data_IF_789601682421
#
_entry.id   IF_789601682421
#
_cell.length_a   1.000
_cell.length_b   1.000
_cell.length_c   1.000
_cell.angle_alpha   90.00
_cell.angle_beta   90.00
_cell.angle_gamma   90.00
#
_symmetry.space_group_name_H-M   'P 1'
#
loop_
_entity.id
_entity.type
_entity.pdbx_description
1 polymer ?
#
# COMPACT_ATOMS: atom_id res chain seq x y z
N UNK A 1 -15.16 -30.99 -7.43
CA UNK A 1 -15.87 -30.92 -6.46
C UNK A 1 -15.14 -30.55 -5.70
N UNK A 2 -13.96 -31.49 -5.03
CA UNK A 2 -12.78 -31.57 -4.39
C UNK A 2 -11.89 -30.11 -4.40
N UNK A 3 -11.01 -29.92 -5.43
CA UNK A 3 -10.62 -28.69 -6.22
C UNK A 3 -11.52 -27.16 -5.50
N UNK A 4 -12.84 -27.71 -5.98
CA UNK A 4 -13.53 -26.16 -5.67
C UNK A 4 -14.00 -25.85 -4.20
N UNK A 5 -13.91 -26.92 -3.21
CA UNK A 5 -13.90 -27.56 -1.61
C UNK A 5 -12.87 -26.54 -1.36
N UNK A 6 -11.93 -27.11 -1.51
CA UNK A 6 -10.43 -26.46 -1.51
C UNK A 6 -10.27 -25.45 -1.50
N UNK A 7 -10.82 -24.52 -2.63
CA UNK A 7 -10.46 -23.34 -3.19
C UNK A 7 -11.61 -22.26 -2.38
N UNK A 8 -12.99 -22.93 -1.91
CA UNK A 8 -13.89 -21.87 -1.52
C UNK A 8 -13.54 -21.93 0.54
N UNK A 9 -12.59 -23.28 0.69
CA UNK A 9 -11.92 -23.24 2.38
C UNK A 9 -11.15 -22.94 2.61
N UNK A 10 -10.00 -22.29 1.52
CA UNK A 10 -9.03 -21.59 1.47
C UNK A 10 -9.66 -20.46 1.70
N UNK A 11 -10.42 -19.82 0.24
CA UNK A 11 -10.88 -18.31 0.76
C UNK A 11 -11.41 -17.78 1.75
N UNK A 12 -12.37 -19.08 2.53
CA UNK A 12 -12.92 -18.76 3.55
C UNK A 12 -11.93 -18.32 4.77
N UNK A 13 -11.38 -19.33 4.82
CA UNK A 13 -9.95 -19.01 5.90
C UNK A 13 -9.04 -18.15 5.58
N UNK A 14 -8.82 -17.72 4.75
CA UNK A 14 -8.30 -16.12 3.60
C UNK A 14 -9.35 -15.25 4.07
N UNK A 15 -10.34 -15.37 4.22
CA UNK A 15 -10.98 -14.18 4.78
C UNK A 15 -11.49 -14.10 6.25
N UNK A 16 -11.25 -15.36 7.07
CA UNK A 16 -11.11 -15.19 7.85
C UNK A 16 -9.79 -14.65 8.90
N UNK A 17 -9.10 -14.95 8.65
CA UNK A 17 -7.25 -14.55 8.71
C UNK A 17 -6.85 -13.09 8.46
N UNK A 18 -7.56 -12.71 7.48
CA UNK A 18 -6.97 -11.02 7.43
C UNK A 18 -7.94 -10.02 9.03
N UNK A 19 -6.85 -9.97 9.51
CA UNK A 19 -7.31 -9.23 10.66
C UNK A 19 -6.55 -8.09 9.79
N UNK A 20 -6.96 -7.11 9.25
CA UNK A 20 -6.70 -5.61 8.51
C UNK A 20 -6.76 -5.07 10.38
N UNK A 21 -5.63 -4.43 10.43
CA UNK A 21 -4.66 -3.23 11.37
C UNK A 21 -5.27 -1.61 10.47
N UNK A 22 -6.10 -1.33 10.72
CA UNK A 22 -5.89 0.15 10.30
C UNK A 22 -5.49 1.25 11.04
N UNK A 23 -4.62 0.61 12.23
CA UNK A 23 -3.75 1.34 12.50
C UNK A 23 -2.08 0.61 12.74
N UNK A 24 -1.41 0.27 11.93
CA UNK A 24 -0.15 -0.33 11.81
C UNK A 24 0.59 -0.65 12.91
N UNK A 25 0.37 -1.47 14.17
CA UNK A 25 1.49 -1.64 15.06
C UNK A 25 2.89 -1.63 14.25
N UNK A 26 4.02 -0.23 14.68
CA UNK A 26 5.00 -0.48 14.60
C UNK A 26 5.98 -1.21 14.33
N UNK A 27 5.52 -2.09 15.08
CA UNK A 27 6.31 -3.60 15.16
C UNK A 27 6.13 -4.17 14.43
N UNK A 28 4.56 -4.59 14.32
CA UNK A 28 4.50 -5.47 12.91
C UNK A 28 4.76 -5.28 11.98
N UNK A 29 4.88 -3.62 11.42
CA UNK A 29 5.16 -3.15 10.40
C UNK A 29 6.79 -3.26 9.72
N UNK A 30 8.01 -3.28 10.98
CA UNK A 30 8.96 -3.66 11.15
C UNK A 30 9.32 -5.34 11.16
N UNK A 31 8.61 -5.97 11.44
CA UNK A 31 8.82 -7.34 11.24
C UNK A 31 8.38 -7.56 9.98
N UNK A 32 7.90 -6.85 9.15
CA UNK A 32 7.19 -7.09 7.85
C UNK A 32 7.85 -7.28 6.90
N UNK A 33 8.36 -6.09 7.09
CA UNK A 33 9.70 -5.62 6.27
C UNK A 33 10.55 -6.29 6.57
N UNK A 34 11.07 -6.33 7.74
CA UNK A 34 11.99 -7.60 8.18
C UNK A 34 11.91 -9.08 6.63
N UNK A 35 10.46 -9.65 7.00
CA UNK A 35 10.60 -10.91 6.45
C UNK A 35 10.87 -10.41 4.89
N UNK A 36 10.12 -9.40 4.45
CA UNK A 36 10.49 -8.70 3.01
C UNK A 36 12.03 -9.06 2.64
N UNK A 37 12.64 -8.05 3.28
CA UNK A 37 13.95 -8.11 2.93
C UNK A 37 14.70 -9.81 3.09
N UNK A 38 14.37 -10.42 4.40
CA UNK A 38 15.28 -12.19 4.15
C UNK A 38 14.64 -12.68 2.99
N UNK A 39 13.34 -12.43 2.36
CA UNK A 39 12.58 -13.29 1.15
C UNK A 39 13.32 -12.67 0.08
N UNK A 40 12.98 -11.51 -0.67
CA UNK A 40 13.14 -10.92 -1.50
C UNK A 40 14.30 -10.42 -2.00
N UNK A 41 15.14 -9.51 -0.73
CA UNK A 41 16.15 -8.81 -0.96
C UNK A 41 15.79 -7.15 -0.98
N UNK A 42 14.75 -6.91 -2.02
CA UNK A 42 14.08 -5.60 -2.22
C UNK A 42 13.92 -4.58 -1.31
N UNK A 43 13.53 -4.73 -0.33
CA UNK A 43 13.05 -4.13 0.79
C UNK A 43 13.28 -2.16 1.59
N UNK A 44 14.27 -2.05 0.63
CA UNK A 44 15.09 -0.65 1.12
C UNK A 44 14.21 0.35 1.31
N UNK A 45 12.47 0.52 0.22
CA UNK A 45 12.09 1.49 0.87
C UNK A 45 11.09 1.75 1.93
N UNK A 46 11.18 0.98 2.29
CA UNK A 46 9.89 0.88 3.59
C UNK A 46 8.44 1.52 3.37
N UNK A 47 8.48 1.57 1.86
CA UNK A 47 7.58 2.91 1.36
C UNK A 47 7.68 4.28 1.91
N UNK A 48 8.55 4.79 2.86
CA UNK A 48 8.76 6.25 2.73
C UNK A 48 8.73 7.07 2.17
N UNK A 49 9.79 7.05 0.96
CA UNK A 49 9.41 7.95 0.05
C UNK A 49 8.14 8.65 -1.14
N UNK A 50 6.77 8.02 -0.68
CA UNK A 50 5.62 8.37 -0.76
C UNK A 50 4.96 9.62 0.12
N UNK A 51 5.55 9.14 0.85
CA UNK A 51 5.21 9.75 2.55
C UNK A 51 6.36 11.24 2.83
N UNK A 52 7.36 11.13 1.96
CA UNK A 52 8.09 12.59 1.98
C UNK A 52 8.62 13.76 0.87
N UNK A 53 8.64 14.87 1.19
CA UNK A 53 8.98 15.48 0.25
C UNK A 53 10.33 15.14 -0.20
N UNK A 54 10.42 16.00 -1.31
CA UNK A 54 11.70 15.98 -2.05
C UNK A 54 13.08 15.80 -1.33
N UNK A 55 12.90 17.28 -0.49
CA UNK A 55 13.91 18.03 -0.06
C UNK A 55 13.72 16.70 1.83
N UNK A 56 12.94 16.56 2.18
CA UNK A 56 12.81 15.08 2.88
C UNK A 56 13.30 14.36 2.78
N UNK A 57 13.62 13.53 2.11
CA UNK A 57 13.68 12.44 1.24
C UNK A 57 15.16 12.42 0.65
N UNK A 58 16.32 14.09 0.74
CA UNK A 58 16.98 14.48 0.04
C UNK A 58 17.88 14.00 1.41
N UNK A 59 17.46 14.65 2.41
CA UNK A 59 17.90 15.03 3.47
C UNK A 59 18.43 14.01 4.73
N UNK A 60 17.14 13.14 4.85
CA UNK A 60 16.95 12.39 5.73
C UNK A 60 17.79 10.89 4.52
N UNK A 61 17.78 10.50 3.47
CA UNK A 61 17.71 9.40 3.40
C UNK A 61 18.87 9.53 2.30
N UNK A 62 19.28 10.48 1.28
CA UNK A 62 19.53 10.20 -0.40
C UNK A 62 21.39 11.12 0.36
N UNK A 63 21.26 11.65 0.97
CA UNK A 63 22.71 12.71 1.42
C UNK A 63 23.21 11.95 2.47
N UNK A 64 22.56 11.19 3.38
CA UNK A 64 23.61 10.45 4.60
C UNK A 64 23.81 9.80 3.92
N UNK A 65 23.34 8.46 3.33
CA UNK A 65 24.05 7.29 2.21
C UNK A 65 25.16 7.56 1.14
N UNK A 66 24.77 8.88 0.99
CA UNK A 66 26.23 9.30 -0.36
C UNK A 66 27.11 9.34 0.43
N UNK A 67 27.04 10.36 1.27
CA UNK A 67 28.01 10.50 2.59
C UNK A 67 29.27 9.45 3.14
N UNK A 68 28.24 7.98 3.36
CA UNK A 68 28.52 7.00 4.30
C UNK A 68 28.00 7.31 5.09
N UNK A 69 27.40 8.04 5.62
CA UNK A 69 27.22 7.91 7.21
C UNK A 69 26.02 6.38 7.64
N UNK A 70 25.66 6.59 7.13
CA UNK A 70 24.08 5.42 7.05
C UNK A 70 24.18 4.20 5.58
N UNK A 71 23.57 3.29 5.77
CA UNK A 71 23.71 2.04 4.58
C UNK A 71 21.82 2.51 4.42
N UNK A 72 21.33 2.70 3.27
CA UNK A 72 19.89 2.72 2.85
C UNK A 72 18.94 2.14 3.93
N UNK A 73 19.51 1.26 4.15
CA UNK A 73 18.23 0.31 4.73
C UNK A 73 18.28 1.21 6.43
N UNK A 74 19.11 1.32 7.22
CA UNK A 74 18.99 2.34 8.49
C UNK A 74 18.90 3.78 7.83
N UNK A 75 18.89 4.12 6.96
CA UNK A 75 18.48 5.66 6.67
C UNK A 75 16.67 5.53 6.42
N UNK A 76 16.39 4.35 5.73
CA UNK A 76 15.01 4.49 5.16
C UNK A 76 14.22 3.66 6.84
N UNK A 77 14.55 2.79 7.56
CA UNK A 77 13.76 2.65 8.68
C UNK A 77 13.42 3.73 9.71
N UNK A 78 14.78 4.66 9.91
CA UNK A 78 15.04 5.91 10.90
C UNK A 78 13.87 6.63 10.26
N UNK A 79 13.69 7.08 8.57
CA UNK A 79 12.64 7.64 8.39
C UNK A 79 10.96 7.31 8.29
N UNK A 80 10.93 5.54 8.37
CA UNK A 80 10.12 5.26 8.14
C UNK A 80 9.23 5.45 10.31
N UNK A 81 10.35 5.29 10.86
CA UNK A 81 9.88 5.34 12.78
C UNK A 81 9.08 6.43 12.45
N UNK A 82 10.19 7.83 12.13
CA UNK A 82 9.28 9.16 12.35
C UNK A 82 8.11 9.48 11.72
N UNK A 83 8.14 8.95 10.50
CA UNK A 83 7.05 9.27 9.60
C UNK A 83 5.73 8.48 9.98
N UNK A 84 5.55 7.48 10.91
CA UNK A 84 5.05 6.82 11.83
C UNK A 84 4.54 7.33 12.82
N UNK A 85 5.47 7.82 13.95
CA UNK A 85 5.04 8.47 14.94
C UNK A 85 4.19 10.05 14.67
N UNK A 86 4.76 10.19 13.69
CA UNK A 86 4.07 11.54 13.15
C UNK A 86 2.72 11.58 12.55
N UNK A 87 2.45 10.36 11.97
CA UNK A 87 0.92 9.38 12.03
C UNK A 87 0.90 10.09 10.14
N UNK A 88 1.85 10.27 9.52
CA UNK A 88 2.31 10.41 8.05
C UNK A 88 2.54 9.05 7.28
N UNK A 89 2.78 8.13 8.08
CA UNK A 89 3.07 6.31 7.32
C UNK A 89 1.98 5.81 7.93
N UNK A 90 0.56 5.54 7.34
CA UNK A 90 0.16 4.95 7.64
C UNK A 90 -0.63 3.57 6.31
N UNK A 91 -0.75 2.60 6.72
CA UNK A 91 -1.63 1.76 5.94
C UNK A 91 -2.60 0.37 6.35
N UNK A 92 -2.42 -0.40 6.16
CA UNK A 92 -3.11 -2.15 5.97
C UNK A 92 -2.48 -2.80 6.24
N UNK A 93 -2.40 -3.55 7.08
CA UNK A 93 -1.77 -5.29 7.25
C UNK A 93 -2.43 -5.95 6.82
N UNK A 94 -1.96 -7.10 6.02
CA UNK A 94 -2.53 -8.24 6.16
C UNK A 94 -2.14 -9.61 7.18
N UNK A 95 -2.77 -10.17 7.69
CA UNK A 95 -2.40 -11.52 8.68
C UNK A 95 -2.54 -12.74 8.51
N UNK A 96 -1.97 -13.62 8.52
CA UNK A 96 -1.95 -15.40 8.14
C UNK A 96 -1.50 -15.69 9.70
N UNK A 97 -2.73 -16.56 10.72
CA UNK A 97 -2.54 -16.52 12.21
C UNK A 97 -1.56 -15.91 12.72
N UNK A 98 -1.96 -14.49 12.89
CA UNK A 98 -1.28 -13.64 13.90
C UNK A 98 0.13 -13.20 12.91
N UNK A 99 0.77 -13.71 12.23
CA UNK A 99 1.88 -13.33 11.34
C UNK A 99 1.76 -12.39 10.23
N UNK A 100 2.25 -11.40 9.56
CA UNK A 100 1.78 -9.89 8.80
C UNK A 100 2.61 -10.61 7.40
N UNK A 101 1.75 -10.38 6.55
CA UNK A 101 1.97 -11.37 5.05
C UNK A 101 1.88 -10.44 3.98
N UNK A 102 0.98 -9.30 4.28
CA UNK A 102 0.98 -7.89 3.37
C UNK A 102 1.01 -6.79 4.01
N UNK A 103 1.31 -6.11 2.97
CA UNK A 103 0.98 -4.67 3.36
C UNK A 103 0.84 -3.97 2.06
N UNK A 104 -0.31 -2.50 2.60
CA UNK A 104 -0.45 -1.59 1.31
C UNK A 104 -0.46 0.00 1.89
N UNK A 105 0.33 0.62 1.77
CA UNK A 105 0.04 1.95 1.84
C UNK A 105 -0.56 2.85 1.16
N UNK A 106 -1.55 2.63 2.38
CA UNK A 106 -2.58 3.80 1.70
C UNK A 106 -3.05 4.60 2.98
N UNK A 107 -3.60 5.75 2.66
CA UNK A 107 -3.69 7.04 3.47
C UNK A 107 -4.83 8.15 2.82
N UNK A 108 -5.27 8.72 3.87
CA UNK A 108 -5.80 10.28 3.27
C UNK A 108 -4.75 11.08 2.08
N UNK A 109 -4.88 11.33 0.94
CA UNK A 109 -4.26 11.88 0.43
C UNK A 109 -3.32 12.98 0.44
N UNK A 110 -3.71 13.50 1.82
CA UNK A 110 -2.84 14.89 2.42
C UNK A 110 -1.05 14.25 3.38
N UNK A 111 -1.59 13.02 2.90
CA UNK A 111 -0.36 12.54 3.97
C UNK A 111 0.67 12.15 2.58
N UNK A 112 0.81 12.55 1.10
CA UNK A 112 1.54 12.03 -0.01
C UNK A 112 1.82 13.35 -0.45
N UNK A 113 2.82 14.17 -0.13
CA UNK A 113 3.16 15.54 -0.46
C UNK A 113 3.48 15.86 -1.94
N UNK A 114 4.15 15.09 -2.68
CA UNK A 114 4.31 14.67 -3.88
C UNK A 114 3.41 14.70 -4.75
N UNK A 115 2.33 13.69 -4.03
CA UNK A 115 1.30 13.27 -4.98
C UNK A 115 0.64 14.77 -4.82
N UNK A 116 -0.15 15.49 -3.86
CA UNK A 116 -0.43 16.71 -3.85
C UNK A 116 -0.10 17.71 -4.08
N UNK A 117 1.30 18.13 -5.15
CA UNK A 117 1.89 18.94 -5.74
C UNK A 117 1.24 18.35 -7.13
N UNK A 118 1.81 17.31 -6.95
CA UNK A 118 1.13 16.45 -9.29
C UNK A 118 0.09 16.21 -9.30
N UNK A 119 -1.25 16.01 -8.19
CA UNK A 119 -2.60 16.17 -8.50
C UNK A 119 -3.44 16.22 -7.16
N UNK A 120 -3.38 17.87 -7.16
CA UNK A 120 -4.25 18.90 -6.26
C UNK A 120 -5.48 18.05 -5.99
N UNK A 121 -6.09 18.13 -4.73
CA UNK A 121 -7.06 17.83 -4.78
C UNK A 121 -8.17 17.98 -5.26
N UNK A 122 -9.14 16.68 -5.90
CA UNK A 122 -10.72 17.39 -6.04
C UNK A 122 -11.68 17.69 -5.08
N UNK A 123 -12.14 17.75 -4.69
CA UNK A 123 -13.73 18.51 -3.62
C UNK A 123 -13.52 16.92 -2.98
N UNK A 124 -13.85 16.93 -1.50
CA UNK A 124 -13.76 16.08 -0.73
C UNK A 124 -12.29 15.20 -0.36
N UNK A 125 -13.14 14.23 0.34
CA UNK A 125 -11.81 13.51 1.40
C UNK A 125 -11.27 12.16 -0.13
N UNK A 126 -10.43 12.23 -0.16
CA UNK A 126 -9.71 11.28 -1.15
C UNK A 126 -8.36 10.28 0.05
N UNK A 127 -8.61 8.55 -0.49
CA UNK A 127 -7.87 7.74 0.22
C UNK A 127 -7.32 7.75 -1.06
N UNK A 128 -6.01 7.56 -0.67
CA UNK A 128 -4.57 7.34 -1.54
C UNK A 128 -4.11 5.48 -1.62
N UNK A 129 -4.06 4.96 -2.36
CA UNK A 129 -2.80 3.87 -2.67
C UNK A 129 -1.64 4.06 -3.48
N UNK A 130 -0.99 3.44 -2.14
CA UNK A 130 0.45 3.70 -3.08
C UNK A 130 1.58 3.02 -3.73
N UNK A 131 1.16 1.80 -3.13
CA UNK A 131 1.57 0.75 -2.75
C UNK A 131 1.49 -0.86 -1.99
N UNK A 132 1.81 -1.90 -3.12
CA UNK A 132 1.14 -2.99 -2.16
C UNK A 132 2.12 -3.94 -2.03
N UNK A 133 2.53 -4.12 -1.01
CA UNK A 133 3.68 -5.62 -1.05
C UNK A 133 3.54 -6.57 -0.35
N UNK A 134 3.73 -8.14 -0.41
CA UNK A 134 3.10 -9.41 -0.22
C UNK A 134 4.34 -10.17 -0.31
N UNK A 135 4.13 -10.61 0.86
CA UNK A 135 5.61 -11.71 0.96
C UNK A 135 5.16 -12.78 -0.30
N UNK A 136 6.62 -13.49 -0.53
CA UNK A 136 6.50 -14.37 -1.73
C UNK A 136 5.55 -15.94 -2.15
N UNK A 137 5.75 -15.92 -0.57
CA UNK A 137 4.91 -17.41 -0.55
C UNK A 137 3.75 -17.51 -0.16
N UNK A 138 3.22 -15.79 -0.41
CA UNK A 138 1.80 -15.73 -0.12
C UNK A 138 1.29 -15.07 -1.44
N UNK A 139 2.04 -14.26 -2.14
CA UNK A 139 1.64 -14.13 -3.48
C UNK A 139 0.69 -14.99 -4.50
N UNK A 140 -0.39 -14.03 -5.17
CA UNK A 140 -0.82 -15.17 -5.84
C UNK A 140 -1.91 -15.78 -5.71
N UNK A 141 -2.15 -15.34 -3.88
CA UNK A 141 -3.61 -16.03 -2.97
C UNK A 141 -4.44 -15.35 -2.31
N UNK A 142 -4.44 -14.11 -3.58
CA UNK A 142 -5.90 -12.84 -3.52
C UNK A 142 -5.46 -12.49 -1.95
N UNK A 143 -4.38 -11.79 -1.18
CA UNK A 143 -3.72 -10.83 -0.31
C UNK A 143 -3.73 -9.46 -0.96
N UNK A 144 -3.55 -9.04 -2.05
CA UNK A 144 -3.93 -7.85 -2.19
C UNK A 144 -5.22 -7.37 -2.57
N UNK A 145 -5.77 -8.24 -3.30
CA UNK A 145 -7.33 -8.00 -3.64
C UNK A 145 -8.19 -7.90 -2.77
N UNK A 146 -8.03 -8.75 -1.11
CA UNK A 146 -8.63 -8.91 0.52
C UNK A 146 -8.40 -7.66 0.81
N UNK A 147 -6.84 -7.05 0.55
CA UNK A 147 -6.52 -5.60 0.89
C UNK A 147 -7.17 -4.11 0.49
N UNK A 148 -7.53 -4.23 -0.82
CA UNK A 148 -7.73 -3.74 -1.41
C UNK A 148 -9.62 -3.50 -1.23
N UNK A 149 -10.25 -4.68 -1.31
CA UNK A 149 -11.59 -4.85 -0.14
C UNK A 149 -11.64 -3.82 0.81
N UNK A 150 -11.07 -4.13 1.64
CA UNK A 150 -11.16 -3.76 3.11
C UNK A 150 -10.57 -2.08 3.12
N UNK A 151 -9.68 -1.66 2.39
CA UNK A 151 -9.75 -0.52 2.16
C UNK A 151 -10.59 0.81 1.40
N UNK A 152 -11.34 0.17 0.64
CA UNK A 152 -12.46 0.63 -0.03
C UNK A 152 -13.68 1.01 1.10
N UNK A 153 -13.83 -0.40 1.67
CA UNK A 153 -15.23 -0.53 2.86
C UNK A 153 -14.70 0.45 3.77
N UNK A 154 -13.43 0.89 4.44
CA UNK A 154 -12.89 1.23 5.25
C UNK A 154 -13.11 2.85 5.41
N UNK A 155 -12.77 3.11 3.79
CA UNK A 155 -12.72 4.39 3.03
C UNK A 155 -14.09 5.03 3.21
N UNK A 156 -14.87 3.93 2.76
CA UNK A 156 -16.78 4.16 2.64
C UNK A 156 -16.91 4.60 4.43
N UNK A 157 -16.86 3.71 5.87
CA UNK A 157 -16.94 3.81 6.75
C UNK A 157 -16.71 4.96 7.57
N UNK A 158 -15.20 5.83 6.83
CA UNK A 158 -14.99 6.86 7.37
C UNK A 158 -15.39 7.94 6.25
N UNK A 159 -16.29 7.97 5.12
CA UNK A 159 -16.59 9.36 4.92
C UNK A 159 -16.01 9.57 3.40
N UNK A 160 -15.26 8.68 3.12
CA UNK A 160 -14.44 9.11 1.77
C UNK A 160 -14.87 9.07 0.42
N UNK A 161 -14.61 10.36 -0.52
CA UNK A 161 -16.04 10.11 -1.67
C UNK A 161 -15.24 9.47 -2.62
N UNK A 162 -13.92 8.97 -2.77
CA UNK A 162 -13.37 8.60 -3.45
C UNK A 162 -12.05 7.53 -2.79
N UNK A 163 -11.98 6.52 -3.46
CA UNK A 163 -10.38 5.85 -3.32
C UNK A 163 -9.08 6.24 -4.75
N UNK A 164 -8.18 6.47 -4.78
CA UNK A 164 -7.50 6.42 -5.99
C UNK A 164 -6.12 5.83 -5.64
N UNK A 165 -5.89 5.12 -6.66
CA UNK A 165 -4.69 4.44 -6.88
C UNK A 165 -3.50 4.36 -7.54
N UNK A 166 -2.74 4.83 -7.49
CA UNK A 166 -1.29 5.12 -8.05
C UNK A 166 -0.33 4.22 -8.54
N UNK A 167 -0.46 3.03 -9.60
CA UNK A 167 0.28 2.02 -10.34
C UNK A 167 1.40 2.58 -11.00
N UNK A 168 2.86 2.84 -10.37
CA UNK A 168 3.72 2.85 -11.20
C UNK A 168 4.38 2.05 -12.24
N UNK A 169 4.79 1.78 -13.00
CA UNK A 169 5.52 0.77 -13.97
C UNK A 169 6.82 1.07 -13.59
N UNK A 170 7.64 1.89 -13.18
CA UNK A 170 8.89 2.05 -13.01
C UNK A 170 9.32 1.66 -11.75
N UNK A 171 8.10 1.19 -10.73
CA UNK A 171 8.66 0.74 -9.47
C UNK A 171 8.24 -0.79 -9.13
N UNK A 172 7.52 -1.47 -10.31
CA UNK A 172 7.32 -2.83 -10.63
C UNK A 172 8.84 -3.73 -11.16
N UNK A 173 8.55 -4.86 -10.73
CA UNK A 173 9.59 -6.20 -10.90
C UNK A 173 9.47 -6.38 -12.67
N UNK A 174 8.13 -6.63 -12.96
CA UNK A 174 8.25 -6.60 -14.46
C UNK A 174 6.57 -6.28 -14.82
N UNK A 175 6.62 -6.05 -16.16
CA UNK A 175 5.74 -5.62 -16.84
C UNK A 175 4.51 -6.25 -16.29
N UNK A 176 4.80 -7.68 -16.68
CA UNK A 176 3.17 -8.66 -15.64
C UNK A 176 2.59 -8.30 -14.02
N UNK A 177 3.63 -7.68 -13.14
CA UNK A 177 3.55 -7.19 -11.73
C UNK A 177 2.36 -6.03 -12.43
N UNK A 178 2.89 -5.08 -13.46
CA UNK A 178 2.06 -4.19 -13.26
C UNK A 178 0.58 -4.64 -13.88
N UNK A 179 0.36 -5.14 -14.82
CA UNK A 179 -0.65 -5.82 -15.77
C UNK A 179 -1.56 -6.72 -14.86
N UNK A 180 -0.97 -7.43 -13.86
CA UNK A 180 -1.85 -7.84 -12.54
C UNK A 180 -2.23 -7.18 -11.83
N UNK A 181 -1.80 -5.89 -11.05
CA UNK A 181 -2.65 -5.15 -9.98
C UNK A 181 -3.10 -4.17 -10.83
N UNK A 182 -3.32 -3.98 -12.12
CA UNK A 182 -4.67 -3.39 -12.77
C UNK A 182 -5.39 -3.99 -13.33
N UNK A 183 -5.30 -5.62 -13.56
CA UNK A 183 -6.16 -6.51 -12.91
C UNK A 183 -7.35 -6.33 -11.64
N UNK A 184 -6.05 -6.16 -10.78
CA UNK A 184 -6.97 -6.04 -9.46
C UNK A 184 -8.12 -4.98 -9.29
N UNK A 185 -7.13 -3.49 -9.70
CA UNK A 185 -8.15 -2.58 -9.57
C UNK A 185 -9.56 -2.52 -10.11
N UNK A 186 -8.99 -3.34 -11.52
CA UNK A 186 -10.61 -3.25 -12.65
C UNK A 186 -11.49 -4.28 -11.65
N UNK A 187 -10.84 -5.22 -11.51
CA UNK A 187 -11.93 -6.47 -10.67
C UNK A 187 -12.63 -5.62 -9.80
N UNK A 188 -12.08 -4.98 -8.38
CA UNK A 188 -12.19 -3.83 -7.53
C UNK A 188 -13.36 -2.93 -8.35
N UNK A 189 -13.31 -2.23 -9.26
CA UNK A 189 -14.52 -1.45 -10.10
C UNK A 189 -13.81 0.13 -10.10
N UNK A 190 -12.17 -0.03 -10.44
CA UNK A 190 -12.07 1.18 -10.50
C UNK A 190 -11.83 1.20 -12.11
N UNK A 191 -11.59 2.59 -11.95
CA UNK A 191 -11.80 3.11 -14.05
C UNK A 191 -10.79 3.74 -13.79
N UNK A 192 -10.05 3.48 -14.87
CA UNK A 192 -8.78 4.06 -15.38
C UNK A 192 -9.05 6.03 -15.73
N UNK A 193 -8.78 6.86 -15.04
CA UNK A 193 -8.45 8.24 -15.59
C UNK A 193 -7.13 8.79 -15.90
N UNK A 194 -6.62 9.47 -17.26
CA UNK A 194 -5.17 10.11 -17.54
C UNK A 194 -5.40 11.22 -16.81
N UNK A 195 -4.17 12.23 -16.00
CA UNK A 195 -4.42 12.51 -15.53
C UNK A 195 -2.73 13.48 -15.34
N UNK A 196 -2.45 14.30 -16.11
CA UNK A 196 -0.58 14.62 -16.11
C UNK A 196 0.20 13.71 -16.58
N UNK A 197 -0.32 12.72 -17.71
CA UNK A 197 0.17 11.62 -18.23
C UNK A 197 0.31 10.99 -17.02
N UNK A 198 -0.37 10.76 -16.26
CA UNK A 198 -0.20 9.33 -15.18
C UNK A 198 -1.89 8.46 -15.60
N UNK A 199 -1.36 7.40 -15.28
CA UNK A 199 -2.64 6.95 -15.12
C UNK A 199 -3.20 6.38 -13.43
N UNK A 200 -4.22 6.97 -13.17
CA UNK A 200 -4.70 7.03 -11.86
C UNK A 200 -5.94 5.76 -12.17
N UNK A 201 -6.21 5.21 -10.95
CA UNK A 201 -7.18 4.19 -10.90
C UNK A 201 -8.14 4.88 -9.61
N UNK A 202 -9.25 5.22 -10.43
CA UNK A 202 -10.31 5.77 -9.20
C UNK A 202 -11.42 5.15 -9.29
N UNK A 203 -11.92 4.53 -7.75
CA UNK A 203 -13.19 3.94 -7.35
C UNK A 203 -13.84 4.89 -6.74
N UNK A 204 -14.93 5.46 -7.39
CA UNK A 204 -16.24 6.44 -6.51
C UNK A 204 -16.58 5.83 -5.11
N UNK A 205 -17.02 6.29 -4.07
CA UNK A 205 -16.74 5.47 -2.96
C UNK A 205 -18.70 6.17 -2.77
N UNK A 206 -19.89 5.19 -3.25
CA UNK A 206 -21.27 5.93 -3.41
C UNK A 206 -21.57 5.67 -1.28
N UNK A 207 -22.29 6.85 -1.23
CA UNK A 207 -23.16 7.21 -0.15
C UNK A 207 -24.48 6.35 0.01
N UNK A 208 -24.31 5.21 1.00
CA UNK A 208 -25.44 4.60 1.05
C UNK A 208 -26.20 5.76 1.48
N UNK A 209 -27.26 5.68 0.85
CA UNK A 209 -28.76 6.31 1.27
C UNK A 209 -28.98 5.47 1.83
N UNK A 210 -29.26 5.90 3.21
CA UNK A 210 -29.96 5.55 4.69
C UNK A 210 -31.75 5.77 4.19
#
# INVERSE_FOLDING_TARGET
>A
ILAYCAFVIFMYLLYHILTLVSTCSKADFFTFFGEVQKKDGHSACMCTCWNMTDEENYCEIEAPVARGEKNLRTATKQAAEKLIDEGRLGGYLAYASGTPIGWCNANDKSCYPRLMSAHPSMEGQVKCIMCFEVLPDHRNCGVASALLRHICDDARRAGYTCVEAYPNKCNMLSENDYEHMVHIYREAGFLCESRNNQDVWVKKIKEEKI
#
